data_IF_944072887716
#
_entry.id   IF_944072887716
#
_cell.length_a   1.000
_cell.length_b   1.000
_cell.length_c   1.000
_cell.angle_alpha   90.00
_cell.angle_beta   90.00
_cell.angle_gamma   90.00
#
_symmetry.space_group_name_H-M   'P 1'
#
loop_
_entity.id
_entity.type
_entity.pdbx_description
1 polymer ?
#
# COMPACT_ATOMS: atom_id res chain seq x y z
N UNK A 1 45.71 -11.00 -27.92
CA UNK A 1 46.03 -12.12 -28.07
C UNK A 1 44.85 -13.02 -26.49
N UNK A 2 43.63 -13.94 -27.06
CA UNK A 2 42.66 -14.05 -25.75
C UNK A 2 42.71 -15.70 -26.56
N UNK A 3 42.99 -16.34 -25.15
CA UNK A 3 42.31 -17.87 -25.96
C UNK A 3 41.34 -18.26 -24.74
N UNK A 4 40.19 -18.82 -24.95
CA UNK A 4 38.68 -19.64 -24.26
C UNK A 4 39.17 -20.83 -24.09
N UNK A 5 39.28 -21.35 -22.82
CA UNK A 5 38.58 -22.37 -22.14
C UNK A 5 37.73 -22.79 -21.63
N UNK A 6 36.73 -24.15 -21.41
CA UNK A 6 35.62 -24.34 -20.71
C UNK A 6 36.14 -24.11 -19.35
N UNK A 7 36.79 -24.52 -18.64
CA UNK A 7 36.82 -24.12 -17.50
C UNK A 7 37.54 -22.73 -16.82
N UNK A 8 37.77 -21.48 -17.21
CA UNK A 8 38.27 -20.63 -16.97
C UNK A 8 39.18 -19.99 -16.42
N UNK A 9 40.24 -19.55 -17.40
CA UNK A 9 41.40 -18.58 -17.04
C UNK A 9 41.10 -17.03 -18.18
N UNK A 10 41.27 -16.07 -17.55
CA UNK A 10 41.73 -14.91 -18.39
C UNK A 10 42.82 -14.55 -18.33
N UNK A 11 43.95 -14.46 -19.33
CA UNK A 11 45.11 -13.43 -19.38
C UNK A 11 44.99 -12.18 -20.38
N UNK A 12 45.37 -10.96 -19.44
CA UNK A 12 45.79 -9.40 -20.69
C UNK A 12 46.94 -9.31 -20.61
N UNK A 13 47.57 -9.14 -21.72
CA UNK A 13 48.74 -8.08 -21.81
C UNK A 13 49.17 -6.76 -23.21
N UNK A 14 49.75 -6.28 -22.57
CA UNK A 14 49.79 -5.03 -23.51
C UNK A 14 51.18 -4.61 -24.05
N UNK A 15 51.49 -3.97 -24.90
CA UNK A 15 52.62 -3.38 -25.37
C UNK A 15 53.59 -4.01 -25.06
N UNK A 16 54.81 -4.87 -24.92
CA UNK A 16 56.27 -4.79 -24.80
C UNK A 16 56.72 -5.18 -23.93
N UNK A 17 55.69 -6.39 -23.44
CA UNK A 17 56.01 -7.30 -22.20
C UNK A 17 56.00 -8.75 -22.54
N UNK A 18 57.11 -9.50 -22.42
CA UNK A 18 56.88 -10.68 -22.30
C UNK A 18 55.88 -11.45 -21.68
N UNK A 19 54.61 -12.18 -21.50
CA UNK A 19 53.59 -12.76 -20.98
C UNK A 19 54.25 -14.32 -20.78
N UNK A 20 54.03 -15.11 -19.58
CA UNK A 20 54.27 -16.37 -19.24
C UNK A 20 53.13 -17.43 -18.25
N UNK A 21 52.70 -17.72 -18.86
CA UNK A 21 51.47 -18.72 -18.02
C UNK A 21 51.91 -20.20 -18.35
N UNK A 22 51.07 -20.73 -17.37
CA UNK A 22 51.41 -22.45 -16.87
C UNK A 22 49.83 -22.75 -17.14
N UNK A 23 49.51 -24.21 -17.93
CA UNK A 23 48.16 -24.60 -18.13
C UNK A 23 48.67 -26.23 -17.69
N UNK A 24 48.12 -27.16 -17.55
CA UNK A 24 47.78 -28.31 -16.87
C UNK A 24 47.16 -29.65 -17.70
N UNK A 25 46.33 -29.11 -18.49
CA UNK A 25 45.56 -29.89 -19.46
C UNK A 25 45.59 -29.50 -20.98
N UNK A 26 46.13 -30.87 -21.69
CA UNK A 26 45.82 -30.69 -23.34
C UNK A 26 44.49 -30.06 -23.64
N UNK A 27 44.20 -28.75 -24.23
CA UNK A 27 42.95 -28.19 -24.83
C UNK A 27 43.23 -27.03 -26.17
N UNK A 28 42.33 -27.39 -26.95
CA UNK A 28 42.49 -26.32 -28.48
C UNK A 28 42.72 -24.70 -28.35
N UNK A 29 43.47 -24.34 -28.77
CA UNK A 29 43.94 -22.80 -28.52
C UNK A 29 43.24 -21.64 -29.78
N UNK A 30 42.51 -21.12 -29.23
CA UNK A 30 42.11 -20.01 -30.66
C UNK A 30 43.11 -19.05 -29.80
N UNK A 31 43.65 -17.76 -30.90
CA UNK A 31 44.17 -16.59 -30.72
C UNK A 31 43.62 -15.33 -31.37
N UNK A 32 42.91 -14.58 -30.49
CA UNK A 32 42.30 -13.24 -30.77
C UNK A 32 43.06 -11.59 -30.79
N UNK A 33 42.89 -10.95 -31.56
CA UNK A 33 43.14 -9.90 -31.52
C UNK A 33 41.67 -8.72 -31.38
N UNK A 34 42.08 -7.85 -30.48
CA UNK A 34 40.67 -7.22 -30.65
C UNK A 34 41.70 -5.83 -30.12
N UNK A 35 41.36 -4.61 -30.79
CA UNK A 35 40.18 -3.26 -30.36
C UNK A 35 38.93 -3.28 -30.33
N UNK A 36 38.63 -2.69 -29.25
CA UNK A 36 36.74 -2.34 -29.23
C UNK A 36 36.31 -2.64 -30.25
N UNK A 37 35.51 -2.95 -30.39
CA UNK A 37 34.14 -2.62 -31.59
C UNK A 37 33.59 -3.48 -32.73
N UNK A 38 34.74 -4.58 -33.32
CA UNK A 38 34.26 -5.20 -35.03
C UNK A 38 34.41 -6.24 -34.51
N UNK A 39 33.55 -6.86 -35.03
CA UNK A 39 33.26 -8.64 -35.61
C UNK A 39 34.15 -9.07 -36.39
N UNK A 40 34.80 -10.02 -36.12
CA UNK A 40 36.50 -10.07 -37.46
C UNK A 40 35.72 -11.59 -38.29
N UNK A 41 35.60 -11.38 -39.70
CA UNK A 41 35.22 -12.32 -40.61
C UNK A 41 36.54 -13.59 -40.46
N UNK A 42 35.99 -14.45 -40.70
CA UNK A 42 36.78 -15.50 -41.51
C UNK A 42 37.41 -16.47 -39.67
N UNK A 43 37.02 -17.88 -39.51
CA UNK A 43 37.89 -18.45 -38.57
C UNK A 43 38.68 -19.95 -39.29
N UNK A 44 40.03 -20.09 -38.84
CA UNK A 44 40.57 -21.15 -39.68
C UNK A 44 41.00 -22.52 -38.07
N UNK A 45 40.17 -23.40 -38.36
CA UNK A 45 40.68 -23.97 -37.66
C UNK A 45 42.14 -25.02 -37.78
N UNK A 46 43.09 -24.72 -36.97
CA UNK A 46 44.35 -25.55 -36.80
C UNK A 46 44.48 -26.40 -35.91
N UNK A 47 44.85 -27.92 -36.40
CA UNK A 47 44.40 -29.21 -35.76
C UNK A 47 45.66 -29.38 -34.91
N UNK A 48 45.69 -29.72 -34.11
CA UNK A 48 46.73 -29.67 -32.64
C UNK A 48 47.62 -31.21 -32.72
N UNK A 49 47.71 -31.82 -33.65
CA UNK A 49 49.03 -32.95 -33.85
C UNK A 49 50.11 -32.64 -35.05
N UNK A 50 50.46 -31.82 -34.48
CA UNK A 50 52.06 -31.03 -35.27
C UNK A 50 53.03 -30.47 -33.67
N UNK A 51 54.44 -31.11 -34.16
CA UNK A 51 55.26 -31.11 -33.13
C UNK A 51 56.40 -29.92 -33.39
N UNK A 52 56.41 -28.97 -34.59
CA UNK A 52 56.68 -27.69 -34.94
C UNK A 52 56.06 -27.77 -35.92
N UNK A 53 56.52 -26.21 -36.27
CA UNK A 53 55.90 -25.57 -37.50
C UNK A 53 56.37 -24.18 -37.42
N UNK A 54 57.06 -23.64 -38.80
CA UNK A 54 57.11 -22.10 -39.39
C UNK A 54 55.67 -21.77 -40.05
N UNK A 55 55.12 -20.91 -39.49
CA UNK A 55 53.94 -20.13 -40.32
C UNK A 55 54.49 -18.83 -41.28
N UNK A 56 54.65 -18.67 -42.64
CA UNK A 56 53.94 -17.33 -43.28
C UNK A 56 52.95 -17.30 -43.57
N UNK A 57 52.13 -16.44 -43.00
CA UNK A 57 51.32 -15.54 -43.33
C UNK A 57 51.09 -14.72 -44.32
N UNK A 58 50.38 -15.05 -45.73
CA UNK A 58 49.99 -14.51 -46.88
C UNK A 58 49.64 -12.78 -46.42
N UNK A 59 50.16 -12.23 -46.51
CA UNK A 59 50.59 -10.81 -46.65
C UNK A 59 52.45 -10.11 -46.10
N UNK A 60 53.13 -11.00 -45.99
CA UNK A 60 53.98 -10.75 -46.69
C UNK A 60 55.16 -9.36 -45.45
N UNK A 61 54.63 -9.85 -43.90
CA UNK A 61 55.57 -9.38 -42.95
C UNK A 61 55.20 -10.39 -41.46
N UNK A 62 56.02 -11.03 -41.09
CA UNK A 62 56.19 -11.65 -39.58
C UNK A 62 56.30 -13.42 -39.77
N UNK A 63 57.39 -14.15 -39.11
CA UNK A 63 57.11 -15.13 -38.73
C UNK A 63 56.97 -15.48 -37.01
N UNK A 64 55.95 -16.26 -37.13
CA UNK A 64 55.72 -16.70 -35.54
C UNK A 64 56.82 -17.98 -34.75
N UNK A 65 57.54 -18.44 -33.85
CA UNK A 65 57.83 -19.05 -33.86
C UNK A 65 57.17 -19.73 -32.24
N UNK A 66 57.22 -21.22 -32.33
CA UNK A 66 56.72 -22.03 -30.61
C UNK A 66 57.27 -22.93 -30.96
N UNK A 67 58.16 -22.79 -30.03
CA UNK A 67 58.75 -24.20 -29.03
C UNK A 67 58.06 -24.72 -27.68
N UNK A 68 57.85 -26.10 -27.95
CA UNK A 68 57.35 -26.71 -26.43
C UNK A 68 58.22 -27.67 -26.38
N UNK A 69 58.49 -27.52 -24.78
CA UNK A 69 59.25 -28.46 -23.90
C UNK A 69 58.56 -29.48 -23.48
N UNK A 70 58.58 -30.42 -23.24
CA UNK A 70 58.16 -31.51 -22.71
C UNK A 70 57.78 -31.17 -21.20
N UNK A 71 56.64 -31.01 -20.34
CA UNK A 71 56.11 -30.95 -18.86
C UNK A 71 55.68 -29.36 -18.74
N UNK A 72 55.99 -28.43 -19.68
CA UNK A 72 55.11 -27.20 -19.18
C UNK A 72 55.09 -26.02 -20.70
N UNK A 73 53.95 -25.74 -20.80
CA UNK A 73 53.53 -25.02 -22.51
C UNK A 73 53.90 -23.80 -21.76
N UNK A 74 54.75 -23.32 -22.40
CA UNK A 74 55.47 -21.49 -22.69
C UNK A 74 55.10 -20.82 -24.09
N UNK A 75 54.32 -20.00 -23.96
CA UNK A 75 54.06 -19.75 -25.33
C UNK A 75 54.31 -18.01 -25.67
N UNK A 76 54.99 -17.90 -26.49
CA UNK A 76 56.30 -16.29 -26.61
C UNK A 76 56.04 -15.62 -27.91
N UNK A 77 55.33 -14.85 -28.03
CA UNK A 77 54.94 -14.21 -29.66
C UNK A 77 55.65 -12.42 -29.54
N UNK A 78 56.29 -11.90 -30.65
CA UNK A 78 56.56 -11.09 -30.89
C UNK A 78 56.35 -10.36 -32.17
N UNK A 79 55.42 -9.48 -32.09
CA UNK A 79 55.00 -9.25 -33.60
C UNK A 79 55.36 -7.49 -33.65
N UNK A 80 55.77 -6.97 -34.72
CA UNK A 80 56.49 -5.52 -35.42
C UNK A 80 55.54 -5.20 -36.37
N UNK A 81 54.93 -4.59 -35.69
CA UNK A 81 53.87 -3.36 -37.33
C UNK A 81 52.44 -4.12 -37.82
N UNK A 82 51.51 -3.38 -38.11
CA UNK A 82 50.37 -3.36 -38.94
C UNK A 82 49.90 -2.05 -39.03
N UNK A 83 49.29 -2.99 -40.65
CA UNK A 83 48.14 -1.73 -41.62
C UNK A 83 47.26 -2.27 -41.07
N UNK A 84 46.24 -1.00 -41.00
CA UNK A 84 44.86 -1.66 -41.34
C UNK A 84 44.05 -0.94 -42.49
N UNK A 85 43.74 -1.42 -43.46
CA UNK A 85 42.64 -1.00 -44.72
C UNK A 85 41.52 -1.38 -43.72
N UNK A 86 40.78 -0.24 -44.11
CA UNK A 86 39.09 -0.23 -43.60
C UNK A 86 38.45 -1.29 -44.58
N UNK A 87 37.62 -2.10 -44.23
CA UNK A 87 36.58 -2.96 -44.91
C UNK A 87 35.19 -1.74 -44.89
N UNK A 88 35.09 -1.77 -46.41
CA UNK A 88 33.68 -0.79 -46.11
C UNK A 88 32.18 -1.89 -45.72
N UNK A 89 31.34 -1.37 -44.59
CA UNK A 89 30.64 -2.15 -44.12
C UNK A 89 29.13 -1.74 -45.25
N UNK A 90 29.08 -3.06 -45.41
CA UNK A 90 28.17 -3.85 -46.99
C UNK A 90 27.48 -4.38 -45.49
N UNK A 91 26.84 -3.19 -45.34
CA UNK A 91 25.15 -3.61 -44.32
C UNK A 91 24.68 -4.76 -45.12
N UNK A 92 24.92 -6.26 -44.54
CA UNK A 92 23.67 -7.26 -44.76
C UNK A 92 22.04 -6.72 -45.16
N UNK A 93 21.62 -6.41 -46.28
CA UNK A 93 20.30 -6.17 -46.37
C UNK A 93 19.59 -7.72 -45.85
N UNK A 94 18.37 -6.86 -44.98
CA UNK A 94 17.34 -8.06 -44.25
C UNK A 94 16.58 -8.44 -45.71
N UNK A 95 16.50 -9.42 -46.44
CA UNK A 95 15.48 -9.78 -47.23
C UNK A 95 14.84 -11.03 -47.12
N UNK A 96 14.79 -11.37 -45.80
CA UNK A 96 13.56 -12.23 -45.32
C UNK A 96 13.37 -11.84 -43.87
N UNK A 97 11.91 -12.83 -43.28
CA UNK A 97 11.50 -12.24 -42.27
C UNK A 97 10.66 -13.64 -42.23
N UNK A 98 10.70 -14.24 -40.82
CA UNK A 98 9.84 -15.54 -39.86
C UNK A 98 9.00 -15.08 -39.63
N UNK A 99 8.03 -15.92 -39.17
CA UNK A 99 6.50 -16.38 -38.39
C UNK A 99 7.04 -16.05 -36.89
N UNK A 100 6.40 -14.96 -36.60
CA UNK A 100 7.22 -14.92 -34.84
C UNK A 100 6.02 -15.77 -34.32
N UNK A 101 6.25 -15.89 -32.95
CA UNK A 101 5.51 -16.27 -32.04
C UNK A 101 5.52 -15.60 -30.49
N UNK A 102 5.14 -15.73 -29.67
CA UNK A 102 5.43 -15.57 -27.83
C UNK A 102 4.32 -16.37 -26.99
N UNK A 103 4.76 -16.63 -25.63
CA UNK A 103 3.78 -16.69 -25.23
C UNK A 103 4.06 -15.67 -23.76
N UNK A 104 2.78 -15.79 -23.36
CA UNK A 104 2.75 -14.73 -21.81
C UNK A 104 2.18 -15.69 -20.44
N UNK A 105 2.66 -14.94 -19.81
CA UNK A 105 1.88 -15.42 -18.31
C UNK A 105 1.52 -14.26 -17.57
N UNK A 106 0.92 -14.70 -16.22
CA UNK A 106 0.58 -13.47 -15.14
C UNK A 106 1.58 -13.10 -14.54
N UNK A 107 1.93 -11.68 -14.22
CA UNK A 107 3.06 -11.49 -13.25
C UNK A 107 2.74 -11.29 -11.68
N UNK A 108 3.93 -10.96 -10.81
CA UNK A 108 3.24 -11.38 -9.40
C UNK A 108 2.37 -9.89 -8.98
N UNK A 109 1.96 -8.79 -9.82
CA UNK A 109 1.25 -8.05 -9.30
C UNK A 109 2.10 -7.08 -8.68
N UNK A 110 3.19 -6.82 -8.67
CA UNK A 110 4.28 -6.09 -7.65
C UNK A 110 4.67 -4.55 -8.82
N UNK A 111 4.52 -4.60 -9.93
CA UNK A 111 4.95 -3.36 -10.89
C UNK A 111 3.89 -3.02 -11.37
N UNK A 112 2.73 -3.18 -11.38
CA UNK A 112 1.61 -2.34 -11.92
C UNK A 112 0.05 -2.33 -10.87
N UNK A 113 0.31 -0.67 -9.86
CA UNK A 113 -0.29 -0.15 -8.85
C UNK A 113 -1.94 -0.80 -9.32
N UNK A 114 -2.92 -0.42 -10.32
CA UNK A 114 -3.96 -0.32 -10.42
C UNK A 114 -4.33 -1.22 -12.34
N UNK A 115 -3.53 -2.08 -12.39
CA UNK A 115 -3.52 -2.89 -13.23
C UNK A 115 -3.08 -4.36 -13.33
N UNK A 116 -3.63 -5.65 -14.59
CA UNK A 116 -3.18 -6.65 -14.40
C UNK A 116 -1.62 -6.55 -15.41
N UNK A 117 -0.46 -7.15 -14.17
CA UNK A 117 0.93 -6.93 -14.93
C UNK A 117 0.63 -9.10 -15.89
N UNK A 118 1.02 -8.69 -16.97
CA UNK A 118 1.48 -9.22 -17.67
C UNK A 118 2.37 -9.50 -18.35
N UNK A 119 3.12 -10.51 -18.17
CA UNK A 119 4.55 -11.03 -18.91
C UNK A 119 5.07 -11.81 -20.05
N UNK A 120 5.12 -11.09 -21.24
CA UNK A 120 5.73 -11.47 -22.22
C UNK A 120 6.77 -12.63 -22.62
N UNK A 121 7.16 -13.76 -22.56
CA UNK A 121 7.71 -14.56 -22.21
C UNK A 121 8.21 -15.75 -23.94
N UNK A 122 9.59 -15.70 -23.90
CA UNK A 122 9.39 -16.92 -25.12
C UNK A 122 9.65 -16.61 -26.35
N UNK A 123 9.74 -15.55 -26.72
CA UNK A 123 10.13 -15.19 -28.34
C UNK A 123 11.03 -16.11 -29.43
N UNK A 124 10.02 -17.17 -29.89
CA UNK A 124 11.37 -18.32 -29.88
C UNK A 124 11.27 -18.03 -31.67
N UNK A 125 12.11 -17.46 -31.96
CA UNK A 125 12.82 -17.77 -33.52
C UNK A 125 14.40 -18.04 -33.70
N UNK A 126 14.98 -18.91 -33.71
CA UNK A 126 16.56 -19.03 -33.57
C UNK A 126 17.38 -18.07 -34.95
N UNK A 127 16.26 -17.33 -35.94
CA UNK A 127 16.53 -16.73 -36.85
C UNK A 127 16.30 -15.07 -36.41
N UNK A 128 16.17 -14.63 -35.76
CA UNK A 128 16.22 -13.58 -35.33
C UNK A 128 17.36 -12.84 -35.08
N UNK A 129 18.11 -11.92 -36.20
CA UNK A 129 19.40 -11.35 -35.83
C UNK A 129 18.23 -9.99 -35.30
N UNK A 130 19.13 -9.68 -33.91
CA UNK A 130 18.61 -7.96 -33.58
C UNK A 130 19.42 -6.82 -34.44
N UNK A 131 20.38 -6.97 -35.35
CA UNK A 131 20.82 -5.75 -36.38
C UNK A 131 19.92 -5.81 -37.57
N UNK A 132 19.51 -6.46 -37.83
CA UNK A 132 18.56 -6.67 -39.24
C UNK A 132 17.07 -6.45 -39.18
N UNK A 133 16.54 -7.24 -37.69
CA UNK A 133 14.75 -7.50 -37.69
C UNK A 133 14.37 -6.57 -36.41
N UNK A 134 13.65 -5.99 -37.15
CA UNK A 134 12.69 -5.32 -35.88
C UNK A 134 11.15 -5.59 -35.25
N UNK A 135 11.62 -5.12 -34.48
CA UNK A 135 9.99 -6.06 -33.46
C UNK A 135 8.99 -4.57 -33.25
N UNK A 136 7.86 -4.99 -33.54
CA UNK A 136 6.88 -3.97 -33.45
C UNK A 136 5.68 -4.92 -32.78
N UNK A 137 5.12 -4.56 -30.99
CA UNK A 137 4.29 -5.02 -30.45
C UNK A 137 2.86 -4.04 -30.76
N UNK A 138 1.59 -4.97 -30.77
CA UNK A 138 0.48 -3.73 -30.70
C UNK A 138 -0.19 -4.57 -29.73
N UNK A 139 -0.74 -4.16 -28.19
CA UNK A 139 -0.80 -4.80 -26.69
C UNK A 139 -3.11 -4.65 -27.25
N UNK A 140 -3.40 -4.05 -28.80
CA UNK A 140 -4.47 -4.39 -28.53
C UNK A 140 -5.70 -3.48 -27.98
N UNK A 141 -4.88 -2.96 -27.21
CA UNK A 141 -5.72 -1.55 -26.18
C UNK A 141 -5.39 -0.27 -26.97
N UNK A 142 -4.87 -0.32 -27.93
CA UNK A 142 -4.33 1.30 -28.99
C UNK A 142 -3.33 1.66 -28.60
N UNK A 143 -2.33 1.19 -28.17
CA UNK A 143 -0.67 1.53 -27.38
C UNK A 143 -0.05 0.13 -28.53
N UNK A 144 1.62 0.87 -28.93
CA UNK A 144 2.38 0.30 -29.65
C UNK A 144 3.48 0.38 -29.02
N UNK A 145 4.42 -0.55 -29.37
CA UNK A 145 5.43 -0.40 -28.85
C UNK A 145 6.80 -0.91 -29.93
N UNK A 146 7.55 -0.46 -30.41
CA UNK A 146 8.93 -0.80 -30.82
C UNK A 146 10.01 -1.48 -30.21
N UNK A 147 10.70 -2.37 -30.76
CA UNK A 147 11.82 -2.52 -29.96
C UNK A 147 13.26 -3.22 -30.90
N UNK A 148 14.25 -2.36 -30.41
CA UNK A 148 15.41 -2.80 -31.27
C UNK A 148 16.82 -3.92 -30.45
N UNK A 149 17.28 -4.54 -31.01
CA UNK A 149 18.26 -5.34 -29.77
C UNK A 149 18.06 -6.81 -29.38
N UNK A 150 19.06 -7.24 -29.12
CA UNK A 150 19.28 -8.44 -28.03
C UNK A 150 18.00 -8.63 -27.17
N UNK A 151 16.51 -9.67 -27.25
CA UNK A 151 15.72 -9.94 -26.98
C UNK A 151 16.82 -10.89 -25.39
N UNK A 152 16.76 -10.19 -24.34
CA UNK A 152 17.86 -11.08 -22.94
C UNK A 152 16.76 -11.55 -22.33
N UNK A 153 15.88 -10.83 -22.12
CA UNK A 153 14.73 -11.25 -21.40
C UNK A 153 13.51 -10.86 -21.18
N UNK A 154 12.38 -11.39 -20.27
CA UNK A 154 10.59 -11.01 -20.83
C UNK A 154 10.35 -10.21 -20.61
N UNK A 155 9.30 -8.76 -21.13
CA UNK A 155 8.98 -7.76 -20.59
C UNK A 155 7.92 -8.04 -19.95
N UNK A 156 7.61 -6.95 -19.37
CA UNK A 156 6.17 -6.56 -18.48
C UNK A 156 5.38 -5.33 -19.28
N UNK A 157 3.70 -5.37 -19.42
CA UNK A 157 3.16 -4.77 -19.54
C UNK A 157 1.72 -4.66 -18.82
N UNK A 158 1.59 -3.55 -18.27
CA UNK A 158 0.28 -3.30 -17.62
C UNK A 158 -0.80 -2.69 -18.22
N UNK A 159 -1.84 -3.75 -17.62
CA UNK A 159 -3.07 -3.32 -18.72
C UNK A 159 -4.15 -2.87 -17.23
N UNK A 160 -4.16 -1.82 -17.71
CA UNK A 160 -5.32 -1.08 -16.91
C UNK A 160 -6.42 -1.48 -17.05
N UNK A 161 -7.04 -1.13 -16.15
CA UNK A 161 -8.91 -1.79 -16.64
C UNK A 161 -9.38 -0.57 -17.41
N UNK A 162 -9.82 -1.29 -18.74
CA UNK A 162 -10.04 -0.51 -20.11
C UNK A 162 -11.25 0.54 -19.53
N UNK A 163 -11.23 1.49 -19.33
CA UNK A 163 -12.59 2.60 -19.72
C UNK A 163 -12.82 1.93 -20.95
N UNK A 164 -13.47 1.43 -21.48
CA UNK A 164 -14.56 1.62 -22.70
C UNK A 164 -14.82 0.17 -23.83
N UNK A 165 -13.99 -0.81 -23.56
CA UNK A 165 -14.16 -1.80 -24.25
C UNK A 165 -14.05 -3.20 -23.08
N UNK A 166 -15.55 -3.85 -23.24
CA UNK A 166 -16.38 -5.20 -22.56
C UNK A 166 -15.09 -5.75 -22.20
N UNK A 167 -15.54 -6.98 -20.99
CA UNK A 167 -14.30 -7.79 -20.82
C UNK A 167 -14.36 -8.32 -22.11
N UNK A 168 -13.15 -8.77 -22.41
CA UNK A 168 -12.90 -8.67 -23.99
C UNK A 168 -11.97 -8.89 -24.45
N UNK A 169 -10.91 -9.78 -24.39
CA UNK A 169 -9.45 -10.54 -24.96
C UNK A 169 -9.48 -10.05 -25.38
N UNK A 170 -8.19 -8.61 -25.57
CA UNK A 170 -7.04 -8.18 -26.38
C UNK A 170 -6.74 -8.74 -27.76
N UNK A 171 -6.84 -8.45 -28.68
CA UNK A 171 -5.96 -8.97 -29.40
C UNK A 171 -4.98 -8.56 -29.78
N UNK A 172 -3.33 -9.33 -29.19
CA UNK A 172 -1.78 -9.13 -29.23
C UNK A 172 -1.42 -9.47 -30.37
N UNK A 173 -0.50 -8.45 -31.02
CA UNK A 173 0.13 -8.90 -32.51
C UNK A 173 1.43 -8.43 -32.29
N UNK A 174 2.54 -9.10 -32.36
CA UNK A 174 3.37 -9.17 -32.78
C UNK A 174 4.11 -9.40 -34.17
N UNK A 175 4.84 -8.23 -34.73
CA UNK A 175 5.43 -8.39 -36.05
C UNK A 175 6.91 -7.62 -36.19
N UNK A 176 7.01 -8.39 -37.01
CA UNK A 176 8.72 -8.79 -37.22
C UNK A 176 9.01 -8.09 -38.12
N UNK A 177 9.57 -7.22 -38.83
CA UNK A 177 10.22 -6.67 -40.35
C UNK A 177 11.35 -6.69 -40.26
N UNK A 178 11.69 -6.38 -41.74
CA UNK A 178 13.92 -6.10 -41.71
C UNK A 178 13.56 -4.19 -41.51
N UNK A 179 14.92 -4.41 -40.73
CA UNK A 179 14.93 -2.41 -40.11
C UNK A 179 15.31 -1.44 -41.11
N UNK A 180 15.65 -2.30 -42.37
CA UNK A 180 15.93 -1.13 -43.79
C UNK A 180 14.38 -1.13 -44.68
N UNK A 181 13.76 -2.85 -44.32
CA UNK A 181 12.56 -1.97 -45.36
C UNK A 181 11.16 -3.26 -44.98
N UNK A 182 10.20 -1.94 -43.99
CA UNK A 182 9.74 -2.29 -43.16
C UNK A 182 8.26 -3.12 -44.09
N UNK A 183 8.32 -2.84 -45.20
CA UNK A 183 7.21 -4.03 -46.55
C UNK A 183 7.71 -5.39 -46.40
N UNK A 184 8.79 -5.65 -45.85
CA UNK A 184 9.30 -7.29 -45.96
C UNK A 184 9.15 -7.62 -44.23
N UNK A 185 7.50 -8.31 -44.19
CA UNK A 185 6.85 -8.35 -42.01
C UNK A 185 6.62 -9.36 -42.60
N UNK A 186 6.73 -9.97 -41.33
CA UNK A 186 5.55 -10.94 -40.84
C UNK A 186 5.02 -10.52 -39.41
N UNK A 187 3.75 -11.13 -39.08
CA UNK A 187 2.86 -10.83 -38.18
C UNK A 187 1.98 -12.29 -37.08
N UNK A 188 2.47 -12.12 -36.15
CA UNK A 188 1.26 -12.67 -35.29
C UNK A 188 0.64 -12.41 -34.47
N UNK A 189 -0.68 -12.88 -34.50
CA UNK A 189 -1.67 -12.19 -33.53
C UNK A 189 -2.01 -13.41 -32.93
N UNK A 190 -2.21 -13.52 -31.20
CA UNK A 190 -3.29 -14.20 -30.32
C UNK A 190 -3.97 -13.39 -29.57
N UNK A 191 -5.24 -14.25 -28.96
CA UNK A 191 -5.83 -13.18 -28.35
C UNK A 191 -6.33 -13.54 -26.81
N UNK A 192 -5.82 -12.74 -25.72
CA UNK A 192 -5.32 -13.00 -24.40
C UNK A 192 -6.70 -12.99 -23.64
N UNK A 193 -7.09 -13.80 -23.20
CA UNK A 193 -8.16 -13.42 -22.00
C UNK A 193 -7.40 -12.92 -20.55
N UNK A 194 -7.21 -11.30 -20.62
CA UNK A 194 -6.94 -11.05 -19.66
C UNK A 194 -8.02 -11.23 -18.30
N UNK A 195 -8.27 -11.44 -17.49
CA UNK A 195 -8.91 -11.76 -16.16
C UNK A 195 -8.07 -10.77 -15.47
N UNK A 196 -8.29 -9.77 -15.20
CA UNK A 196 -8.05 -9.08 -14.06
C UNK A 196 -8.76 -9.16 -13.01
N UNK A 197 -8.88 -9.77 -12.31
CA UNK A 197 -9.64 -9.82 -11.19
C UNK A 197 -10.11 -8.19 -10.74
N UNK A 198 -11.04 -8.04 -11.68
CA UNK A 198 -11.56 -6.69 -10.68
C UNK A 198 -12.33 -7.18 -9.29
N UNK A 199 -11.74 -7.03 -7.85
CA UNK A 199 -12.04 -7.94 -7.08
C UNK A 199 -13.28 -7.91 -7.00
N UNK A 200 -13.90 -9.30 -7.25
CA UNK A 200 -15.41 -9.49 -7.19
C UNK A 200 -16.12 -8.44 -6.66
N UNK A 201 -16.88 -7.70 -7.06
CA UNK A 201 -17.58 -6.75 -5.95
C UNK A 201 -18.55 -7.91 -5.34
N UNK A 202 -18.18 -7.35 -3.87
CA UNK A 202 -18.73 -8.25 -2.89
C UNK A 202 -20.29 -8.47 -3.12
N UNK A 203 -20.68 -10.00 -2.79
CA UNK A 203 -22.22 -9.92 -2.88
C UNK A 203 -23.09 -8.83 -2.45
N UNK A 204 -24.08 -8.76 -3.40
CA UNK A 204 -25.26 -7.95 -2.56
C UNK A 204 -25.66 -8.03 -1.38
N UNK A 205 -25.98 -7.19 -0.67
CA UNK A 205 -26.54 -7.15 0.85
C UNK A 205 -27.84 -7.43 0.06
N UNK A 206 -28.25 -9.09 0.76
CA UNK A 206 -29.97 -9.50 0.57
C UNK A 206 -30.56 -9.27 2.16
N UNK A 207 -31.62 -8.13 2.29
CA UNK A 207 -31.88 -8.42 3.76
C UNK A 207 -32.56 -7.04 3.75
N UNK A 208 -33.58 -7.27 5.09
CA UNK A 208 -33.94 -6.05 5.95
C UNK A 208 -33.00 -5.17 6.55
N UNK A 209 -31.97 -4.38 6.78
CA UNK A 209 -31.14 -3.92 7.44
C UNK A 209 -32.13 -2.61 8.26
N UNK A 210 -31.42 -2.50 9.06
CA UNK A 210 -31.87 -1.36 10.13
C UNK A 210 -30.45 -1.02 11.21
N UNK A 211 -30.53 0.46 11.54
CA UNK A 211 -29.81 0.04 12.59
C UNK A 211 -30.68 1.07 13.40
N UNK A 212 -30.13 0.67 15.45
CA UNK A 212 -30.81 1.71 15.77
C UNK A 212 -29.89 1.98 17.07
N UNK A 213 -30.09 3.22 17.66
CA UNK A 213 -29.22 4.32 18.31
C UNK A 213 -30.05 3.76 19.95
N UNK A 214 -29.65 3.41 20.60
CA UNK A 214 -29.76 2.86 22.26
C UNK A 214 -28.99 4.20 23.34
N UNK A 215 -30.13 4.75 23.62
CA UNK A 215 -29.11 5.12 25.45
C UNK A 215 -28.28 4.70 26.29
N UNK A 216 -27.14 4.61 26.09
CA UNK A 216 -26.29 3.87 27.34
C UNK A 216 -25.59 4.54 28.28
N UNK A 217 -25.86 4.38 29.66
CA UNK A 217 -25.60 4.75 30.78
C UNK A 217 -24.38 3.64 31.66
N UNK A 218 -23.41 4.35 31.62
CA UNK A 218 -22.19 3.24 32.28
C UNK A 218 -20.84 2.73 31.83
N UNK A 219 -20.39 3.65 30.68
CA UNK A 219 -19.21 3.33 30.31
C UNK A 219 -18.80 4.91 30.22
N UNK A 220 -17.62 5.23 31.27
CA UNK A 220 -17.46 7.09 31.33
C UNK A 220 -16.55 7.00 30.89
N UNK A 221 -16.42 7.30 29.30
CA UNK A 221 -15.44 7.79 28.61
C UNK A 221 -15.68 8.71 27.83
N UNK A 222 -16.96 9.28 27.84
CA UNK A 222 -17.44 10.66 27.32
C UNK A 222 -17.58 11.45 28.88
N UNK A 223 -16.66 12.66 28.74
CA UNK A 223 -16.09 13.27 29.86
C UNK A 223 -16.70 14.73 29.68
N UNK A 224 -17.64 14.69 28.50
CA UNK A 224 -18.47 16.23 28.69
C UNK A 224 -19.28 16.12 27.39
N UNK A 225 -19.65 15.28 27.09
CA UNK A 225 -21.23 14.30 26.65
C UNK A 225 -21.59 13.55 26.65
N UNK A 226 -22.81 13.10 26.05
CA UNK A 226 -23.66 11.83 25.76
C UNK A 226 -23.34 10.60 25.13
N UNK A 227 -23.01 9.59 25.76
CA UNK A 227 -22.56 8.32 24.98
C UNK A 227 -24.53 7.47 24.23
N UNK A 228 -24.13 7.57 23.41
CA UNK A 228 -24.73 6.86 22.37
C UNK A 228 -23.95 5.97 21.83
N UNK A 229 -24.75 4.56 21.71
CA UNK A 229 -24.55 3.33 21.45
C UNK A 229 -25.09 3.12 20.06
N UNK A 230 -24.85 2.53 19.23
CA UNK A 230 -25.60 2.04 17.54
C UNK A 230 -25.32 0.45 17.82
N UNK A 231 -25.99 0.20 17.22
CA UNK A 231 -26.16 -1.50 16.92
C UNK A 231 -25.73 -1.43 15.67
N UNK A 232 -25.44 -2.71 14.50
CA UNK A 232 -25.14 -2.92 13.47
C UNK A 232 -25.28 -4.14 12.93
N UNK A 233 -25.32 -4.09 11.61
CA UNK A 233 -25.12 -5.30 11.05
C UNK A 233 -23.90 -6.28 11.17
N UNK A 234 -24.35 -7.57 11.53
CA UNK A 234 -23.31 -8.86 11.38
C UNK A 234 -22.89 -8.82 10.26
N UNK A 235 -21.88 -8.44 9.56
CA UNK A 235 -21.36 -9.29 7.95
C UNK A 235 -20.09 -9.33 8.19
N UNK A 236 -19.53 -9.76 7.01
CA UNK A 236 -18.30 -10.45 6.99
C UNK A 236 -17.15 -9.17 7.04
N UNK A 237 -15.90 -9.53 8.06
CA UNK A 237 -15.15 -8.05 8.29
C UNK A 237 -14.20 -8.09 7.63
N UNK A 238 -13.86 -8.93 6.49
CA UNK A 238 -13.03 -9.13 5.90
C UNK A 238 -12.94 -9.01 4.04
N UNK A 239 -14.39 -9.00 4.34
CA UNK A 239 -15.47 -8.54 2.59
C UNK A 239 -15.98 -7.18 2.32
N UNK A 240 -16.62 -6.42 4.12
CA UNK A 240 -17.51 -5.20 3.90
C UNK A 240 -16.60 -4.56 5.01
N UNK A 241 -16.97 -2.88 4.66
CA UNK A 241 -16.30 -2.29 5.19
C UNK A 241 -17.38 -1.34 5.99
N UNK A 242 -17.80 -0.63 6.67
CA UNK A 242 -18.43 0.27 7.43
C UNK A 242 -17.90 1.52 7.43
N UNK A 243 -18.68 2.52 7.35
CA UNK A 243 -18.24 3.80 7.62
C UNK A 243 -19.62 5.07 8.28
N UNK A 244 -19.41 5.28 9.59
CA UNK A 244 -20.32 5.63 10.33
C UNK A 244 -20.21 7.64 10.01
N UNK A 245 -21.33 7.63 9.68
CA UNK A 245 -21.18 9.44 10.06
C UNK A 245 -22.50 9.60 11.26
N UNK A 246 -21.80 10.21 12.03
CA UNK A 246 -23.16 10.73 13.46
C UNK A 246 -24.07 11.88 13.11
N UNK A 247 -23.72 12.87 12.02
CA UNK A 247 -24.40 13.97 11.85
C UNK A 247 -23.85 15.20 12.75
N UNK A 248 -23.01 14.87 13.79
CA UNK A 248 -22.80 16.15 14.16
C UNK A 248 -21.15 16.38 13.71
N UNK A 249 -20.48 16.07 12.64
CA UNK A 249 -19.48 16.20 11.88
C UNK A 249 -18.21 15.13 12.21
N UNK A 250 -18.68 14.37 13.26
CA UNK A 250 -17.67 13.17 13.25
C UNK A 250 -17.77 11.80 12.62
N UNK A 251 -16.99 11.38 11.94
CA UNK A 251 -16.99 9.71 11.41
C UNK A 251 -15.92 9.59 11.76
N UNK A 252 -16.02 7.96 11.91
CA UNK A 252 -15.63 6.32 11.88
C UNK A 252 -15.52 5.69 10.83
N UNK A 253 -13.99 5.25 10.49
CA UNK A 253 -14.50 4.15 9.58
C UNK A 253 -13.53 2.80 9.92
N UNK A 254 -14.68 2.25 10.23
CA UNK A 254 -14.23 0.35 10.43
C UNK A 254 -14.72 -0.82 9.25
N UNK A 255 -13.65 -1.79 9.86
CA UNK A 255 -14.26 -3.43 9.47
C UNK A 255 -15.70 -3.76 9.80
N UNK A 256 -16.12 -4.12 9.01
CA UNK A 256 -17.86 -4.63 9.56
C UNK A 256 -17.53 -5.81 10.59
N UNK A 257 -18.79 -5.19 11.27
CA UNK A 257 -19.03 -6.35 12.75
C UNK A 257 -18.90 -5.07 14.01
N UNK A 258 -17.81 -3.62 13.55
CA UNK A 258 -18.16 -2.75 15.02
C UNK A 258 -18.68 -1.94 14.88
N UNK A 259 -19.16 -2.24 15.88
CA UNK A 259 -20.68 -1.33 16.83
C UNK A 259 -20.30 -0.28 17.34
N UNK A 260 -20.79 1.21 17.25
CA UNK A 260 -19.62 2.09 17.97
C UNK A 260 -20.40 2.50 19.37
N UNK A 261 -19.96 3.23 20.09
CA UNK A 261 -20.39 4.30 21.04
C UNK A 261 -19.65 5.03 20.96
N UNK A 262 -20.68 6.16 20.58
CA UNK A 262 -20.51 8.06 20.06
C UNK A 262 -20.76 8.67 21.22
N UNK A 263 -19.77 10.05 21.27
CA UNK A 263 -20.16 10.86 22.37
C UNK A 263 -20.35 12.04 21.93
N UNK A 264 -21.48 12.41 21.87
CA UNK A 264 -21.93 13.81 21.32
C UNK A 264 -21.91 14.75 22.32
N UNK A 265 -21.07 15.77 22.09
CA UNK A 265 -20.83 17.27 22.75
C UNK A 265 -22.01 18.13 23.66
N UNK A 266 -22.91 18.13 22.29
CA UNK A 266 -24.25 18.96 22.38
C UNK A 266 -25.38 17.95 22.82
N UNK A 267 -26.98 18.51 23.07
CA UNK A 267 -28.10 18.16 22.67
C UNK A 267 -28.44 19.01 21.98
N UNK A 268 -29.26 17.75 20.99
CA UNK A 268 -29.60 18.36 19.51
C UNK A 268 -30.44 16.89 19.14
N UNK A 269 -30.80 16.72 17.70
CA UNK A 269 -31.47 15.99 16.58
C UNK A 269 -30.54 15.80 15.93
N UNK A 270 -29.60 14.72 15.73
CA UNK A 270 -28.90 14.21 14.77
C UNK A 270 -29.45 13.06 13.86
N UNK A 271 -29.07 13.23 12.49
CA UNK A 271 -29.18 11.96 11.89
C UNK A 271 -27.32 10.78 11.46
N UNK A 272 -27.43 10.08 12.09
CA UNK A 272 -26.43 9.07 12.12
C UNK A 272 -26.92 8.18 10.77
N UNK A 273 -25.38 7.97 10.45
CA UNK A 273 -25.53 6.94 9.14
C UNK A 273 -24.30 6.40 9.00
N UNK A 274 -24.62 5.03 8.65
CA UNK A 274 -24.10 4.05 8.36
C UNK A 274 -24.12 3.67 6.82
N UNK A 275 -22.55 3.67 6.34
CA UNK A 275 -22.49 3.70 4.81
C UNK A 275 -21.69 2.24 4.93
N UNK A 276 -22.36 0.73 3.70
CA UNK A 276 -21.66 -0.25 3.89
C UNK A 276 -20.96 -0.52 2.47
N UNK A 277 -19.81 -0.54 2.39
CA UNK A 277 -18.61 -0.37 1.14
C UNK A 277 -18.24 -2.15 1.00
N UNK A 278 -17.77 -2.61 -0.29
CA UNK A 278 -16.56 -3.36 -0.38
C UNK A 278 -15.12 -3.05 0.23
N UNK A 279 -14.53 -3.89 0.82
CA UNK A 279 -13.26 -3.69 1.36
C UNK A 279 -12.04 -3.62 0.19
N UNK A 280 -12.34 -4.15 -0.90
CA UNK A 280 -11.67 -4.70 -1.70
C UNK A 280 -11.90 -3.32 -2.99
N UNK A 281 -12.99 -2.66 -3.15
CA UNK A 281 -13.69 -1.49 -3.99
C UNK A 281 -12.60 -0.57 -3.81
N UNK A 282 -11.99 0.04 -4.81
CA UNK A 282 -11.24 1.20 -4.52
C UNK A 282 -11.84 2.50 -4.89
N UNK A 283 -13.30 2.38 -5.62
CA UNK A 283 -14.10 3.24 -5.99
C UNK A 283 -15.08 3.67 -4.43
N UNK A 284 -15.28 2.69 -3.61
CA UNK A 284 -15.77 2.84 -2.36
C UNK A 284 -17.22 3.19 -2.75
N UNK A 285 -18.16 2.51 -3.39
CA UNK A 285 -19.22 2.70 -3.82
C UNK A 285 -20.15 2.02 -2.60
N UNK A 286 -20.97 2.69 -2.39
CA UNK A 286 -22.20 2.44 -1.13
C UNK A 286 -22.92 1.67 -1.59
N UNK A 287 -23.02 0.10 -1.25
CA UNK A 287 -24.11 -0.85 -1.30
C UNK A 287 -25.50 -0.48 -0.71
N UNK A 288 -25.26 -0.11 0.61
CA UNK A 288 -26.11 0.31 1.69
C UNK A 288 -25.85 1.44 2.26
N UNK A 289 -27.38 2.64 2.74
CA UNK A 289 -27.40 3.29 3.60
C UNK A 289 -27.96 3.07 4.36
N UNK A 290 -27.69 3.13 5.88
CA UNK A 290 -28.68 2.78 6.76
C UNK A 290 -28.66 4.30 7.75
N UNK A 291 -29.75 4.79 7.88
CA UNK A 291 -29.98 6.21 8.69
C UNK A 291 -30.68 5.81 9.84
N UNK A 292 -30.68 6.43 10.98
CA UNK A 292 -31.27 6.59 12.10
C UNK A 292 -31.36 8.18 13.00
N UNK A 293 -32.87 8.67 13.15
CA UNK A 293 -32.76 10.25 13.80
C UNK A 293 -32.21 9.61 14.97
N UNK A 294 -31.48 9.85 16.01
CA UNK A 294 -30.94 9.93 16.80
C UNK A 294 -31.73 11.56 17.60
N UNK A 295 -32.64 11.50 19.51
CA UNK A 295 -32.45 12.91 20.03
C UNK A 295 -31.42 12.51 21.11
N UNK A 296 -30.64 13.38 21.23
CA UNK A 296 -29.36 13.26 22.07
C UNK A 296 -29.68 14.16 23.15
N UNK A 297 -30.16 14.08 24.70
CA UNK A 297 -30.57 15.22 25.06
C UNK A 297 -29.46 14.56 26.49
N UNK A 298 -28.13 15.75 26.22
CA UNK A 298 -27.26 15.75 27.19
C UNK A 298 -27.34 16.01 28.42
N UNK A 299 -28.75 16.15 29.37
CA UNK A 299 -29.35 16.66 29.65
C UNK A 299 -28.56 18.61 29.77
N UNK A 300 -28.84 19.19 29.37
CA UNK A 300 -29.55 20.48 29.59
C UNK A 300 -29.84 20.11 31.45
N UNK A 301 -29.02 19.98 32.57
CA UNK A 301 -29.46 18.96 33.34
C UNK A 301 -30.31 19.57 34.03
N UNK A 302 -31.50 18.18 34.21
CA UNK A 302 -32.68 18.39 34.45
C UNK A 302 -32.30 18.91 35.72
N UNK A 303 -33.05 19.93 36.20
CA UNK A 303 -33.46 20.13 37.73
C UNK A 303 -34.52 18.61 38.49
N UNK A 304 -34.14 18.46 39.16
CA UNK A 304 -35.37 17.13 39.66
C UNK A 304 -37.28 18.13 39.66
N UNK A 305 -37.61 17.66 39.56
CA UNK A 305 -39.57 18.02 40.25
C UNK A 305 -39.01 18.79 41.98
N UNK A 306 -39.85 19.80 42.13
CA UNK A 306 -39.59 20.10 43.54
C UNK A 306 -39.80 19.17 44.34
N UNK A 307 -40.83 18.78 44.82
CA UNK A 307 -40.62 17.40 45.67
C UNK A 307 -40.30 16.32 46.03
N UNK A 308 -38.77 15.77 44.52
CA UNK A 308 -38.10 15.08 45.15
C UNK A 308 -37.04 15.94 45.84
N UNK A 309 -36.66 16.77 45.50
CA UNK A 309 -35.53 17.79 46.34
C UNK A 309 -36.21 18.27 47.84
N UNK A 310 -35.14 18.01 49.24
CA UNK A 310 -35.70 18.52 50.34
C UNK A 310 -34.10 18.86 51.00
N UNK A 311 -34.07 19.50 52.33
CA UNK A 311 -32.78 19.83 52.66
C UNK A 311 -33.07 19.49 53.89
N UNK A 312 -31.71 18.62 54.54
CA UNK A 312 -32.18 18.27 55.85
C UNK A 312 -30.90 19.01 56.23
N UNK A 313 -31.27 19.47 57.86
CA UNK A 313 -30.91 19.96 59.04
C UNK A 313 -30.22 19.08 59.93
N UNK A 314 -29.02 18.88 59.99
CA UNK A 314 -28.38 18.18 61.54
C UNK A 314 -27.93 18.89 62.10
N UNK A 315 -28.13 19.11 63.84
CA UNK A 315 -27.88 19.51 64.81
C UNK A 315 -26.84 18.93 65.32
N UNK A 316 -25.46 19.63 64.84
CA UNK A 316 -24.27 19.10 65.87
C UNK A 316 -24.38 18.89 67.28
N UNK A 317 -24.24 17.85 68.17
CA UNK A 317 -24.36 18.37 68.93
C UNK A 317 -23.19 18.28 70.14
N UNK A 318 -21.99 18.24 69.28
CA UNK A 318 -20.81 18.68 69.87
C UNK A 318 -20.14 19.68 68.85
N UNK A 319 -19.33 20.76 69.64
CA UNK A 319 -19.40 22.23 68.75
C UNK A 319 -18.62 22.13 67.63
N UNK A 320 -19.05 22.69 66.51
CA UNK A 320 -17.95 22.94 65.19
C UNK A 320 -16.93 24.07 65.79
N UNK A 321 -15.43 23.13 66.10
CA UNK A 321 -14.21 24.41 66.14
C UNK A 321 -14.43 25.93 65.41
N UNK A 322 -14.37 26.59 66.29
CA UNK A 322 -14.86 28.36 66.16
C UNK A 322 -15.92 28.77 65.91
N UNK A 323 -17.01 27.94 66.53
CA UNK A 323 -18.22 28.83 66.56
C UNK A 323 -18.57 28.74 67.65
N UNK A 324 -18.76 29.86 68.31
CA UNK A 324 -18.56 30.35 69.85
C UNK A 324 -20.78 30.24 69.63
N UNK A 325 -21.58 30.36 68.68
CA UNK A 325 -23.02 29.73 68.60
C UNK A 325 -23.29 28.65 68.39
N UNK A 326 -24.55 28.69 67.85
CA UNK A 326 -24.69 27.19 67.68
C UNK A 326 -24.44 26.94 65.96
N UNK A 327 -24.01 25.56 65.75
CA UNK A 327 -23.91 25.07 64.49
C UNK A 327 -24.46 24.23 63.92
N UNK A 328 -24.52 24.01 62.68
CA UNK A 328 -25.57 23.24 61.96
C UNK A 328 -25.42 22.32 61.06
N UNK A 329 -25.21 21.26 60.55
CA UNK A 329 -25.18 20.99 58.64
C UNK A 329 -26.90 20.90 57.88
N UNK A 330 -25.89 21.26 56.63
CA UNK A 330 -26.99 21.66 55.94
C UNK A 330 -26.68 20.66 54.96
N UNK A 331 -27.65 19.82 54.19
CA UNK A 331 -27.48 18.73 53.15
C UNK A 331 -28.80 18.78 51.99
N UNK A 332 -27.96 18.70 51.09
CA UNK A 332 -29.20 18.63 50.11
C UNK A 332 -29.13 17.19 49.69
N UNK A 333 -31.03 16.54 49.85
CA UNK A 333 -31.40 15.58 49.99
C UNK A 333 -32.13 15.49 48.53
N UNK A 334 -31.90 14.15 48.18
CA UNK A 334 -32.60 13.83 46.93
C UNK A 334 -33.63 12.47 47.39
N UNK A 335 -34.50 12.33 46.75
CA UNK A 335 -35.62 11.26 46.80
C UNK A 335 -35.64 10.40 45.28
N UNK A 336 -34.93 9.45 44.88
CA UNK A 336 -35.07 8.41 43.81
C UNK A 336 -36.07 8.42 43.47
N UNK A 337 -37.17 7.60 44.48
CA UNK A 337 -38.25 7.25 43.94
C UNK A 337 -39.37 7.91 43.18
N UNK A 338 -39.39 9.46 43.57
CA UNK A 338 -40.20 10.04 43.20
C UNK A 338 -39.72 10.64 41.99
N UNK A 339 -38.76 10.51 41.13
CA UNK A 339 -38.59 10.97 39.81
C UNK A 339 -37.24 10.02 39.10
N UNK A 340 -37.88 8.35 39.47
CA UNK A 340 -37.87 7.80 38.14
C UNK A 340 -36.47 7.29 38.56
N UNK A 341 -35.43 7.86 38.91
CA UNK A 341 -33.75 7.90 39.32
C UNK A 341 -33.55 8.42 38.07
N UNK A 342 -34.04 9.16 37.43
CA UNK A 342 -33.30 10.02 36.24
C UNK A 342 -32.89 10.91 36.21
N UNK A 343 -32.24 11.07 37.35
CA UNK A 343 -31.26 12.48 37.63
C UNK A 343 -30.12 12.28 38.54
N UNK A 344 -28.79 12.39 38.40
CA UNK A 344 -27.89 11.30 39.42
C UNK A 344 -27.54 13.21 40.40
N UNK A 345 -27.98 12.70 41.73
CA UNK A 345 -27.58 13.41 42.42
C UNK A 345 -26.12 14.75 42.32
N UNK A 346 -24.91 13.97 42.25
CA UNK A 346 -23.84 14.14 41.72
C UNK A 346 -23.91 15.10 40.81
N UNK A 347 -24.31 15.67 39.59
CA UNK A 347 -24.22 16.51 38.91
C UNK A 347 -25.19 17.84 38.92
N UNK A 348 -25.58 17.94 40.56
CA UNK A 348 -26.32 19.06 40.80
C UNK A 348 -25.41 20.44 41.61
N UNK A 349 -25.39 21.52 41.25
CA UNK A 349 -24.86 22.56 42.40
C UNK A 349 -26.16 22.83 43.61
N UNK A 350 -25.45 23.48 44.74
CA UNK A 350 -26.55 23.89 45.67
C UNK A 350 -25.75 25.55 46.01
N UNK A 351 -26.80 26.50 46.11
CA UNK A 351 -26.85 27.62 46.95
C UNK A 351 -27.31 27.27 48.55
N UNK A 352 -26.99 28.11 49.54
CA UNK A 352 -27.43 27.72 51.02
C UNK A 352 -27.02 29.45 51.18
N UNK A 353 -28.76 30.15 51.54
CA UNK A 353 -28.66 31.43 51.88
C UNK A 353 -29.20 31.62 53.42
N UNK A 354 -28.44 32.03 54.51
CA UNK A 354 -29.01 31.85 56.08
C UNK A 354 -29.39 33.55 56.27
N UNK A 355 -30.08 33.39 57.05
CA UNK A 355 -31.24 34.19 57.24
C UNK A 355 -30.06 36.15 58.31
N UNK A 356 -28.78 35.33 58.43
CA UNK A 356 -27.97 36.24 58.90
C UNK A 356 -27.19 36.83 57.91
N UNK A 357 -27.76 36.90 56.54
CA UNK A 357 -26.83 37.71 55.41
C UNK A 357 -26.10 37.23 54.90
N UNK A 358 -25.34 35.46 55.52
CA UNK A 358 -24.20 34.91 54.72
C UNK A 358 -24.77 33.71 53.85
N UNK A 359 -23.82 33.12 53.23
CA UNK A 359 -24.62 32.06 52.27
C UNK A 359 -22.94 31.19 51.89
N UNK A 360 -23.41 30.19 51.61
CA UNK A 360 -22.49 28.85 51.17
C UNK A 360 -23.36 29.14 49.53
N UNK A 361 -22.32 29.05 48.58
CA UNK A 361 -22.34 29.29 46.96
C UNK A 361 -21.43 27.88 46.16
N UNK A 362 -22.49 27.41 45.30
CA UNK A 362 -21.59 26.87 44.33
C UNK A 362 -21.36 25.41 44.76
N UNK A 363 -21.76 24.79 45.52
CA UNK A 363 -20.99 23.79 46.32
C UNK A 363 -21.74 22.24 46.10
N UNK A 364 -21.61 21.40 45.63
CA UNK A 364 -21.97 19.92 45.39
C UNK A 364 -23.56 19.75 46.13
N UNK A 365 -24.39 19.07 45.52
CA UNK A 365 -26.11 18.94 45.90
C UNK A 365 -25.67 18.01 46.69
N UNK A 366 -25.05 16.74 46.84
CA UNK A 366 -25.19 15.79 47.34
C UNK A 366 -23.94 15.25 48.34
N UNK A 367 -23.63 17.13 49.67
CA UNK A 367 -22.60 16.99 50.41
C UNK A 367 -23.60 17.54 51.61
N UNK A 368 -22.65 17.65 52.49
CA UNK A 368 -23.21 18.29 53.79
C UNK A 368 -22.30 19.27 54.16
N UNK A 369 -22.79 20.55 54.67
CA UNK A 369 -21.97 22.00 54.63
C UNK A 369 -22.45 22.34 56.51
N UNK A 370 -21.45 23.08 56.51
CA UNK A 370 -22.00 23.32 58.36
C UNK A 370 -21.74 24.91 58.19
N UNK A 371 -22.62 25.53 58.91
CA UNK A 371 -23.05 26.98 59.46
C UNK A 371 -22.94 27.24 60.66
N UNK A 372 -22.94 28.06 61.08
CA UNK A 372 -22.41 28.85 62.65
C UNK A 372 -23.24 30.43 63.07
N UNK A 373 -24.20 30.00 63.36
CA UNK A 373 -25.51 31.34 63.75
C UNK A 373 -24.54 31.74 65.45
N UNK A 374 -24.08 32.99 65.37
CA UNK A 374 -23.59 33.92 66.46
C UNK A 374 -24.79 33.90 67.60
N UNK A 375 -25.60 34.06 67.22
CA UNK A 375 -27.06 34.32 68.20
C UNK A 375 -27.97 33.18 67.94
N UNK A 376 -28.82 32.68 69.15
CA UNK A 376 -29.90 31.77 69.60
C UNK A 376 -31.08 32.80 68.80
N UNK A 377 -31.48 32.15 68.15
CA UNK A 377 -33.01 32.20 67.39
C UNK A 377 -34.15 31.37 66.51
N UNK A 378 -34.95 31.93 66.23
CA UNK A 378 -35.38 31.54 64.85
C UNK A 378 -34.86 31.85 63.50
N UNK A 379 -34.35 31.26 62.92
CA UNK A 379 -33.55 31.32 61.54
C UNK A 379 -34.49 30.58 60.00
N UNK A 380 -33.85 31.38 58.90
CA UNK A 380 -34.63 30.60 58.28
C UNK A 380 -33.45 30.49 57.09
N UNK A 381 -33.65 29.30 56.69
CA UNK A 381 -32.48 28.86 55.05
C UNK A 381 -33.14 28.58 54.13
N UNK A 382 -32.48 29.31 52.84
CA UNK A 382 -33.41 28.28 51.58
C UNK A 382 -31.94 27.95 51.27
N UNK A 383 -32.26 27.08 50.08
CA UNK A 383 -31.55 26.61 49.13
C UNK A 383 -32.15 26.49 47.78
N UNK A 384 -31.16 27.30 46.85
CA UNK A 384 -31.39 27.50 45.41
C UNK A 384 -30.46 26.26 44.79
N UNK A 385 -31.01 25.11 44.24
CA UNK A 385 -30.41 23.93 43.77
C UNK A 385 -30.77 24.24 41.57
N UNK A 386 -29.54 24.27 41.70
CA UNK A 386 -29.53 24.64 40.13
C UNK A 386 -27.84 23.85 39.31
N UNK A 387 -27.95 24.12 38.02
CA UNK A 387 -27.13 23.37 37.21
C UNK A 387 -26.23 24.36 36.54
#
# INVERSE_FOLDING_TARGET
MAVRAPDGIFLHGYRGVAATGYSTNGVETTVARAPLGETPCDWENISTSLYQGIWEVEDGISTIQVTLDEGNFGLTAIATDFVTETCGSTTTPCEEVFDPTFTWSYGPGATCPSGCEIIFDDFISPNYDPALHCLEWDFGDGTTMSMSGPLSEPFTYCYTSLAGTPPGAPVVCLTVSCCDDALIQSSYCDTLVINCETPEPCPPLEGDYSIEAFVTSGFSDCLEGCEVGFDCPVLDPDVYCYEWDFGDGTTISETAGFCPIHCYEESGTYVACLTITCCDDEDETPLLVLCTEVVVDCGSCKLPELPSISMDITIFGEGVTGCEGCAIGVCGLYDADLNEGLVDPFDLCADFFFSDGTSIIGVPFAACYEHCFETAGVHEICMEVYC
#
